data_IF_232108772507
#
_entry.id   IF_232108772507
#
_cell.length_a   1.000
_cell.length_b   1.000
_cell.length_c   1.000
_cell.angle_alpha   90.00
_cell.angle_beta   90.00
_cell.angle_gamma   90.00
#
_symmetry.space_group_name_H-M   'P 1'
#
loop_
_entity.id
_entity.type
_entity.pdbx_description
1 polymer ?
#
# COMPACT_ATOMS: atom_id res chain seq x y z
N UNK A 1 21.11 -31.11 19.71
CA UNK A 1 21.74 -29.74 19.29
C UNK A 1 20.64 -28.87 17.87
N UNK A 2 19.48 -28.22 18.67
CA UNK A 2 18.43 -27.87 17.77
C UNK A 2 18.89 -26.16 17.11
N UNK A 3 19.53 -26.33 16.07
CA UNK A 3 19.91 -25.30 15.35
C UNK A 3 19.11 -24.39 14.92
N UNK A 4 18.62 -23.70 15.84
CA UNK A 4 17.28 -22.51 16.00
C UNK A 4 18.23 -21.40 14.48
N UNK A 5 17.66 -21.60 13.44
CA UNK A 5 18.50 -20.34 12.73
C UNK A 5 17.95 -18.74 13.25
N UNK A 6 18.36 -18.01 13.03
CA UNK A 6 18.93 -16.78 13.78
C UNK A 6 17.77 -15.75 13.36
N UNK A 7 16.83 -16.59 12.12
CA UNK A 7 15.63 -15.75 11.42
C UNK A 7 14.39 -16.32 12.41
N UNK A 8 14.60 -17.18 13.49
CA UNK A 8 13.20 -17.34 14.32
C UNK A 8 12.95 -17.00 14.99
N UNK A 9 13.76 -15.95 15.77
CA UNK A 9 13.83 -15.45 17.16
C UNK A 9 13.29 -13.04 16.79
N UNK A 10 13.46 -13.10 15.22
CA UNK A 10 12.90 -11.53 14.56
C UNK A 10 11.72 -11.18 15.86
N UNK A 11 11.14 -10.10 16.38
CA UNK A 11 9.89 -10.31 17.01
C UNK A 11 9.11 -9.81 15.30
N UNK A 12 7.79 -9.74 15.66
CA UNK A 12 7.01 -9.98 14.20
C UNK A 12 6.80 -8.60 14.14
N UNK A 13 6.58 -7.67 14.62
CA UNK A 13 6.40 -6.17 14.33
C UNK A 13 7.65 -6.09 13.48
N UNK A 14 9.15 -6.45 13.72
CA UNK A 14 10.25 -5.89 12.69
C UNK A 14 10.14 -6.97 11.18
N UNK A 15 9.61 -8.12 11.37
CA UNK A 15 8.99 -8.55 10.39
C UNK A 15 8.23 -8.09 9.12
N UNK A 16 6.69 -7.77 9.77
CA UNK A 16 5.87 -6.80 9.38
C UNK A 16 6.49 -5.34 8.82
N UNK A 17 7.14 -4.43 9.95
CA UNK A 17 7.78 -3.18 9.38
C UNK A 17 8.55 -3.99 7.99
N UNK A 18 9.56 -4.33 8.01
CA UNK A 18 10.66 -4.97 7.19
C UNK A 18 9.51 -4.86 5.46
N UNK A 19 8.70 -5.79 5.32
CA UNK A 19 7.79 -6.07 4.69
C UNK A 19 7.45 -4.70 3.87
N UNK A 20 6.60 -4.44 5.00
CA UNK A 20 5.40 -3.27 4.21
C UNK A 20 6.35 -2.06 3.93
N UNK A 21 8.02 -1.85 4.41
CA UNK A 21 8.61 -1.16 4.07
C UNK A 21 9.08 -0.99 2.94
N UNK A 22 9.64 -2.43 2.61
CA UNK A 22 10.16 -2.46 1.20
C UNK A 22 9.09 -2.91 0.09
N UNK A 23 8.37 -3.51 0.08
CA UNK A 23 6.76 -3.40 -0.56
C UNK A 23 6.29 -1.32 -1.15
N UNK A 24 6.59 -0.62 0.29
CA UNK A 24 5.81 0.69 -0.63
C UNK A 24 7.13 1.20 -1.05
N UNK A 25 8.24 1.16 -0.60
CA UNK A 25 9.62 1.81 -1.42
C UNK A 25 9.19 1.01 -2.98
N UNK A 26 9.10 0.48 -2.79
CA UNK A 26 9.36 -0.56 -4.66
C UNK A 26 8.26 -0.23 -5.13
N UNK A 27 7.02 0.51 -4.65
CA UNK A 27 5.57 0.97 -5.49
C UNK A 27 6.30 2.19 -5.64
N UNK A 28 6.78 3.17 -4.38
CA UNK A 28 7.59 4.54 -4.83
C UNK A 28 8.26 4.68 -6.08
N UNK A 29 9.40 3.48 -5.73
CA UNK A 29 10.45 3.36 -7.25
C UNK A 29 9.97 3.24 -8.27
N UNK A 30 9.09 2.51 -8.42
CA UNK A 30 8.13 2.09 -9.90
C UNK A 30 7.62 3.69 -10.26
N UNK A 31 7.09 4.17 -9.36
CA UNK A 31 6.17 5.51 -10.22
C UNK A 31 7.33 6.68 -10.37
N UNK A 32 8.42 6.77 -9.38
CA UNK A 32 9.51 7.93 -9.55
C UNK A 32 10.39 7.71 -11.13
N UNK A 33 10.22 5.91 -11.13
CA UNK A 33 11.00 5.73 -12.74
C UNK A 33 10.27 6.17 -13.70
N UNK A 34 8.74 5.83 -13.36
CA UNK A 34 8.06 6.08 -14.63
C UNK A 34 7.47 7.62 -14.86
N UNK A 35 8.12 8.55 -13.90
CA UNK A 35 7.63 10.17 -13.81
C UNK A 35 8.46 10.92 -14.84
N UNK A 36 9.40 9.92 -16.11
CA UNK A 36 10.02 10.83 -16.91
C UNK A 36 9.39 11.61 -18.14
N UNK A 37 8.41 10.89 -18.83
CA UNK A 37 7.61 10.83 -19.91
C UNK A 37 6.11 10.99 -19.88
N UNK A 38 5.53 11.92 -20.42
CA UNK A 38 4.21 11.39 -20.34
C UNK A 38 2.57 10.74 -19.57
N UNK A 39 1.82 11.22 -19.74
CA UNK A 39 0.02 11.14 -18.60
C UNK A 39 0.47 9.23 -18.88
N UNK A 40 0.98 8.71 -19.22
CA UNK A 40 0.89 7.23 -19.32
C UNK A 40 1.13 6.05 -18.85
N UNK A 41 0.63 5.67 -17.69
CA UNK A 41 1.29 4.64 -16.59
C UNK A 41 1.84 3.18 -17.74
N UNK A 42 2.73 2.95 -17.72
CA UNK A 42 3.75 1.55 -18.33
C UNK A 42 2.96 0.35 -17.23
N UNK A 43 1.89 0.69 -16.64
CA UNK A 43 1.12 -0.77 -16.09
C UNK A 43 1.50 -1.68 -17.18
N UNK A 44 2.52 -2.32 -16.62
CA UNK A 44 2.85 -3.85 -17.24
C UNK A 44 1.37 -4.75 -17.76
N UNK A 45 0.61 -4.88 -16.22
CA UNK A 45 -0.68 -5.54 -16.64
C UNK A 45 -1.70 -4.60 -17.59
N UNK A 46 -1.69 -3.16 -17.87
CA UNK A 46 -2.33 -2.70 -18.77
C UNK A 46 -1.96 -2.71 -19.83
N UNK A 47 -0.13 -2.72 -20.40
CA UNK A 47 -0.15 -2.81 -21.57
C UNK A 47 0.38 -4.60 -22.31
N UNK A 48 -0.43 -5.30 -21.21
CA UNK A 48 -0.42 -6.92 -21.99
C UNK A 48 -2.04 -6.97 -22.00
N UNK A 49 -2.76 -6.87 -20.97
CA UNK A 49 -4.02 -7.11 -21.04
C UNK A 49 -5.03 -6.19 -21.74
N UNK A 50 -4.64 -4.87 -21.84
CA UNK A 50 -5.48 -3.89 -22.50
C UNK A 50 -6.69 -2.83 -21.23
N UNK A 51 -6.30 -3.65 -19.86
CA UNK A 51 -7.21 -3.07 -18.90
C UNK A 51 -6.58 -2.80 -17.34
N UNK A 52 -6.68 -1.80 -17.19
CA UNK A 52 -5.92 -1.35 -15.74
C UNK A 52 -5.94 -2.21 -14.49
N UNK A 53 -5.17 -2.44 -13.70
CA UNK A 53 -5.60 -3.35 -12.86
C UNK A 53 -6.15 -2.78 -11.43
N UNK A 54 -7.14 -3.04 -10.76
CA UNK A 54 -7.68 -2.85 -9.49
C UNK A 54 -6.63 -1.64 -8.51
N UNK A 55 -5.41 -2.02 -8.17
CA UNK A 55 -4.50 -1.27 -8.05
C UNK A 55 -4.05 0.52 -8.86
N UNK A 56 -4.06 0.24 -10.06
CA UNK A 56 -3.59 1.02 -10.98
C UNK A 56 -3.82 2.37 -10.51
N UNK A 57 -2.35 3.70 -10.49
CA UNK A 57 -2.43 4.99 -9.99
C UNK A 57 -2.28 5.19 -8.67
N UNK A 58 -2.24 4.16 -7.30
CA UNK A 58 -2.18 3.68 -6.31
C UNK A 58 -1.00 4.63 -5.80
N UNK A 59 0.24 4.56 -6.25
CA UNK A 59 1.30 5.17 -6.01
C UNK A 59 1.87 6.40 -6.65
N UNK A 60 1.29 6.62 -7.69
CA UNK A 60 1.06 8.34 -8.37
C UNK A 60 0.34 9.15 -7.01
N UNK A 61 -1.19 8.52 -6.22
CA UNK A 61 -1.86 8.78 -5.49
C UNK A 61 -1.00 9.26 -4.24
N UNK A 62 0.04 8.34 -4.08
CA UNK A 62 0.73 8.42 -2.73
C UNK A 62 1.84 9.80 -3.23
N UNK A 63 2.07 9.54 -4.33
CA UNK A 63 3.25 10.50 -4.49
C UNK A 63 2.09 11.85 -4.65
N UNK A 64 1.24 12.40 -5.18
CA UNK A 64 0.39 13.59 -5.31
C UNK A 64 0.20 13.89 -3.95
N UNK A 65 0.13 12.72 -3.06
CA UNK A 65 -0.18 13.04 -1.16
C UNK A 65 0.83 13.55 -0.80
N UNK A 66 2.04 12.79 -1.06
CA UNK A 66 3.20 13.89 -0.52
C UNK A 66 3.40 14.91 -0.63
N UNK A 67 3.19 15.21 -1.60
CA UNK A 67 3.22 16.63 -2.74
C UNK A 67 2.07 17.73 -2.15
N UNK A 68 1.26 16.75 -1.09
CA UNK A 68 -0.07 18.11 -0.75
C UNK A 68 -0.62 18.62 -1.69
N UNK A 69 -0.54 17.70 -2.76
CA UNK A 69 -2.30 17.39 -4.30
C UNK A 69 -2.77 16.39 -3.32
N UNK A 70 -3.93 17.07 -2.73
CA UNK A 70 -4.90 16.03 -2.41
C UNK A 70 -5.85 15.57 -3.35
N UNK A 71 -6.78 16.55 -4.15
CA UNK A 71 -7.58 16.22 -5.08
C UNK A 71 -6.68 15.51 -6.53
N UNK A 72 -5.73 15.85 -6.46
CA UNK A 72 -4.80 14.97 -7.50
C UNK A 72 -4.92 13.52 -7.07
N UNK A 73 -4.52 13.38 -5.97
CA UNK A 73 -4.72 12.35 -5.14
C UNK A 73 -5.39 11.36 -5.32
N UNK A 74 -6.67 11.90 -4.81
CA UNK A 74 -7.98 11.63 -5.53
C UNK A 74 -8.25 10.93 -6.40
N UNK A 75 -7.97 11.71 -7.65
CA UNK A 75 -8.71 11.58 -9.03
C UNK A 75 -7.83 10.24 -9.42
N UNK A 76 -6.14 10.45 -9.02
CA UNK A 76 -5.35 9.12 -9.33
C UNK A 76 -6.31 7.65 -8.55
N UNK A 77 -6.33 7.40 -7.30
CA UNK A 77 -7.00 6.44 -6.78
C UNK A 77 -7.75 7.19 -5.26
N UNK A 78 -8.93 6.48 -5.81
CA UNK A 78 -9.93 7.03 -4.53
C UNK A 78 -9.56 6.06 -2.75
N UNK A 79 -9.03 5.02 -2.91
CA UNK A 79 -8.14 4.53 -2.05
C UNK A 79 -6.73 4.85 -1.50
N UNK A 80 -6.68 5.79 -2.76
CA UNK A 80 -4.74 6.22 -2.74
C UNK A 80 -4.24 7.10 -1.09
N UNK A 81 -5.27 8.16 -0.91
CA UNK A 81 -4.93 8.84 -0.07
C UNK A 81 -5.47 8.16 1.21
N UNK A 82 -6.38 7.32 1.53
CA UNK A 82 -6.66 6.45 3.02
C UNK A 82 -5.65 5.26 2.88
N UNK A 83 -5.54 4.67 2.53
CA UNK A 83 -4.38 3.87 2.23
C UNK A 83 -3.03 4.15 2.54
N UNK A 84 -2.65 5.29 1.97
CA UNK A 84 -1.20 6.18 2.18
C UNK A 84 -1.27 6.20 3.62
N UNK A 85 -2.32 7.17 4.17
CA UNK A 85 -2.09 7.82 6.01
C UNK A 85 -1.97 6.65 6.64
N UNK A 86 -3.04 5.27 6.33
CA UNK A 86 -3.20 3.60 6.90
C UNK A 86 -1.86 3.54 7.12
N UNK A 87 -0.52 3.12 5.79
CA UNK A 87 0.62 2.49 6.02
C UNK A 87 1.45 3.36 6.66
N UNK A 88 1.24 5.28 6.52
CA UNK A 88 2.23 5.60 7.02
C UNK A 88 2.04 5.14 8.59
N UNK A 89 0.96 5.82 9.30
CA UNK A 89 1.02 5.29 10.45
C UNK A 89 1.09 3.99 11.18
N UNK A 90 1.04 3.12 10.03
CA UNK A 90 1.51 1.54 10.50
C UNK A 90 2.70 1.03 10.49
N UNK A 91 3.36 1.34 9.66
CA UNK A 91 5.25 1.42 9.91
C UNK A 91 5.54 2.28 11.03
N UNK A 92 4.55 3.66 11.66
CA UNK A 92 5.13 4.10 12.24
C UNK A 92 4.92 3.66 13.84
N UNK A 93 3.59 3.10 14.13
CA UNK A 93 3.06 2.41 15.11
C UNK A 93 4.21 1.16 15.24
N UNK A 94 4.37 0.34 14.30
CA UNK A 94 5.19 -1.22 14.23
C UNK A 94 6.58 -0.71 14.59
N UNK A 95 7.54 0.49 14.38
CA UNK A 95 8.79 1.04 14.22
C UNK A 95 8.56 0.81 15.91
N UNK A 96 7.65 1.93 16.54
CA UNK A 96 7.30 1.97 18.15
C UNK A 96 7.46 0.89 19.10
N UNK A 97 6.49 -0.05 18.24
CA UNK A 97 6.69 -1.43 18.86
C UNK A 97 7.93 -2.44 18.71
N UNK A 98 8.80 -2.51 17.64
CA UNK A 98 9.81 -2.89 17.52
C UNK A 98 10.77 -2.21 18.47
N UNK A 99 10.76 -1.29 18.54
CA UNK A 99 12.18 -0.01 19.47
C UNK A 99 11.70 -0.61 20.71
N UNK A 100 10.81 -0.76 21.25
CA UNK A 100 9.61 -1.52 22.66
C UNK A 100 9.52 -2.73 22.70
N UNK A 101 10.31 -3.47 22.00
CA UNK A 101 9.95 -4.94 22.36
C UNK A 101 8.40 -5.86 22.37
N UNK A 102 7.45 -4.60 22.09
CA UNK A 102 6.24 -5.24 22.09
C UNK A 102 5.49 -5.20 20.80
N UNK A 103 4.17 -5.72 20.94
CA UNK A 103 3.37 -6.60 19.79
C UNK A 103 1.84 -6.06 19.65
N UNK A 104 1.39 -5.19 20.31
CA UNK A 104 0.43 -4.31 20.73
C UNK A 104 -0.25 -3.67 19.65
N UNK A 105 0.36 -2.86 18.61
CA UNK A 105 -0.14 -2.51 17.33
C UNK A 105 -0.84 -4.09 16.17
N UNK A 106 0.18 -4.64 16.19
CA UNK A 106 -0.72 -6.35 15.61
C UNK A 106 -1.79 -6.74 16.37
N UNK A 107 -1.44 -6.88 17.53
CA UNK A 107 -2.77 -7.68 18.18
C UNK A 107 -3.83 -6.86 17.97
N UNK A 108 -3.88 -5.29 18.30
CA UNK A 108 -4.77 -3.87 17.44
C UNK A 108 -5.81 -4.95 16.16
N UNK A 109 -4.44 -4.51 15.01
CA UNK A 109 -5.26 -4.59 13.59
C UNK A 109 -5.57 -6.32 13.97
N UNK A 110 -5.24 -7.59 14.27
CA UNK A 110 -5.82 -8.37 14.27
C UNK A 110 -7.60 -8.83 14.91
N UNK A 111 -7.17 -7.69 15.99
CA UNK A 111 -8.74 -7.38 16.64
C UNK A 111 -9.52 -6.33 15.66
N UNK A 112 -9.07 -5.72 15.57
CA UNK A 112 -9.60 -4.49 14.34
C UNK A 112 -10.19 -4.70 12.80
N UNK A 113 -9.07 -5.77 11.88
CA UNK A 113 -9.43 -6.23 10.87
C UNK A 113 -10.46 -6.90 10.89
N UNK A 114 -11.47 -7.24 11.02
CA UNK A 114 -12.50 -8.48 10.66
C UNK A 114 -12.88 -8.48 9.41
N UNK A 115 -13.69 -9.38 8.93
CA UNK A 115 -14.09 -9.94 7.55
C UNK A 115 -15.56 -8.90 7.30
N UNK A 116 -15.66 -7.90 8.00
CA UNK A 116 -16.92 -6.73 7.66
C UNK A 116 -15.51 -6.04 7.10
N UNK A 117 -14.77 -5.55 7.45
CA UNK A 117 -13.94 -4.57 6.82
C UNK A 117 -13.02 -5.14 5.29
N UNK A 118 -12.37 -6.02 5.61
CA UNK A 118 -12.52 -6.53 4.18
C UNK A 118 -13.61 -6.97 2.97
N UNK A 119 -14.93 -6.94 3.47
CA UNK A 119 -15.81 -6.56 2.11
C UNK A 119 -16.09 -4.78 1.98
N UNK A 120 -15.53 -4.24 2.72
CA UNK A 120 -16.21 -2.78 2.87
C UNK A 120 -14.32 -2.48 1.80
N UNK A 121 -13.39 -3.09 2.14
CA UNK A 121 -12.43 -2.61 1.39
C UNK A 121 -12.20 -3.21 -0.33
N UNK A 122 -12.79 -4.66 -0.36
CA UNK A 122 -13.40 -5.26 -1.04
C UNK A 122 -14.12 -4.70 -2.58
N UNK A 123 -15.31 -3.92 -1.73
CA UNK A 123 -16.57 -3.40 -2.78
C UNK A 123 -15.78 -1.44 -2.86
N UNK A 124 -15.07 -1.04 -1.91
CA UNK A 124 -14.08 0.42 -2.74
C UNK A 124 -13.24 -0.35 -3.53
N UNK A 125 -12.76 -0.83 -3.84
CA UNK A 125 -11.68 -1.37 -4.54
C UNK A 125 -12.42 -1.62 -5.91
N UNK A 126 -13.48 -2.85 -5.81
CA UNK A 126 -13.52 -3.26 -7.24
C UNK A 126 -14.85 -1.64 -7.77
N UNK A 127 -15.63 -0.83 -6.77
CA UNK A 127 -16.14 0.22 -7.11
C UNK A 127 -14.57 1.45 -8.10
N UNK A 128 -14.10 1.73 -7.01
CA UNK A 128 -12.45 2.43 -7.83
C UNK A 128 -12.17 1.56 -9.05
N UNK A 129 -11.86 0.39 -9.41
CA UNK A 129 -11.54 -0.58 -10.56
C UNK A 129 -12.68 0.32 -11.42
N UNK A 130 -13.72 -0.03 -11.31
CA UNK A 130 -14.82 0.46 -12.14
C UNK A 130 -14.61 1.21 -12.85
N UNK A 131 -14.84 2.51 -11.97
CA UNK A 131 -14.84 4.20 -12.50
C UNK A 131 -13.05 4.12 -13.21
N UNK A 132 -12.20 3.38 -12.70
CA UNK A 132 -11.06 3.50 -13.87
C UNK A 132 -10.69 2.82 -15.40
N UNK A 133 -11.80 1.81 -15.02
CA UNK A 133 -12.42 0.87 -16.65
C UNK A 133 -12.72 2.01 -17.62
N UNK A 134 -13.87 2.56 -16.99
CA UNK A 134 -14.51 3.92 -17.98
C UNK A 134 -13.91 4.66 -18.29
N UNK A 135 -12.90 5.33 -17.47
CA UNK A 135 -11.88 6.34 -17.82
C UNK A 135 -10.51 6.09 -18.40
N UNK A 136 -10.66 4.56 -18.49
CA UNK A 136 -9.86 4.05 -19.48
C UNK A 136 -8.41 4.38 -18.73
N UNK A 137 -7.61 4.76 -17.50
CA UNK A 137 -6.57 5.01 -17.06
C UNK A 137 -6.16 3.99 -16.48
#
# INVERSE_FOLDING_TARGET
MRITSPIKQLPQSFKYTLVIALAYASLLLMDLYQNHEHNSTICVFKNLTGIPCPGCGLGRATLALFNGNFIQSFHYHILGMPLTIFIVISLICLLTDTIRGKEVFISKINSLITWKVYLLFLILTLFSWYINIQRGI
#
